data_IF_099775163329
#
_entry.id   IF_099775163329
#
_cell.length_a   1.000
_cell.length_b   1.000
_cell.length_c   1.000
_cell.angle_alpha   90.00
_cell.angle_beta   90.00
_cell.angle_gamma   90.00
#
_symmetry.space_group_name_H-M   'P 1'
#
loop_
_entity.id
_entity.type
_entity.pdbx_description
1 polymer ?
#
# COMPACT_ATOMS: atom_id res chain seq x y z
N UNK A 1 0.25 8.16 -3.68
CA UNK A 1 -1.01 8.33 -3.66
C UNK A 1 -2.16 7.92 -2.86
N UNK A 2 -3.31 8.07 -3.37
CA UNK A 2 -4.36 7.48 -2.10
C UNK A 2 -4.68 6.26 -2.32
N UNK A 3 -4.52 5.43 -3.38
CA UNK A 3 -4.89 3.95 -3.63
C UNK A 3 -3.82 3.24 -3.64
N UNK A 4 -2.87 3.76 -4.12
CA UNK A 4 -0.99 3.15 -4.72
C UNK A 4 0.07 4.10 -3.98
N UNK A 5 0.60 2.57 -3.49
CA UNK A 5 1.45 3.20 -2.34
C UNK A 5 2.92 3.39 -3.26
N UNK A 6 3.14 2.19 -4.26
CA UNK A 6 4.55 2.00 -5.69
C UNK A 6 4.47 2.88 -6.64
N UNK A 7 5.14 3.02 -6.90
CA UNK A 7 5.52 3.97 -8.02
C UNK A 7 5.06 3.37 -8.78
N UNK A 8 4.92 4.60 -10.30
CA UNK A 8 4.67 4.42 -10.98
C UNK A 8 5.68 2.89 -12.22
N UNK A 9 6.92 3.56 -11.74
CA UNK A 9 7.64 2.66 -12.64
C UNK A 9 7.48 0.98 -12.36
N UNK A 10 7.18 0.53 -10.94
CA UNK A 10 7.56 -0.16 -10.43
C UNK A 10 5.77 -0.86 -10.79
N UNK A 11 5.03 -0.35 -10.65
CA UNK A 11 3.22 -0.25 -10.95
C UNK A 11 3.52 -0.54 -12.69
N UNK A 12 3.94 -0.12 -13.81
CA UNK A 12 4.53 -0.42 -14.99
C UNK A 12 5.17 -1.73 -14.86
N UNK A 13 6.07 -2.06 -14.65
CA UNK A 13 6.54 -3.33 -14.55
C UNK A 13 5.84 -4.42 -13.82
N UNK A 14 5.14 -4.50 -12.97
CA UNK A 14 4.24 -5.38 -12.14
C UNK A 14 2.90 -5.66 -13.43
N UNK A 15 2.36 -4.82 -13.88
CA UNK A 15 1.61 -5.14 -15.17
C UNK A 15 1.63 -5.40 -16.54
N UNK A 16 3.36 -5.28 -16.77
CA UNK A 16 3.91 -5.25 -17.61
C UNK A 16 3.55 -4.63 -19.08
N UNK A 17 3.76 -3.15 -18.95
CA UNK A 17 3.66 -2.20 -19.08
C UNK A 17 4.62 -0.77 -18.64
N UNK A 18 6.01 -1.05 -19.32
CA UNK A 18 7.31 -0.40 -18.51
C UNK A 18 6.68 1.09 -18.30
N UNK A 19 7.31 1.72 -18.07
CA UNK A 19 7.36 3.12 -17.76
C UNK A 19 8.52 3.54 -18.68
N UNK A 20 8.08 4.30 -19.72
CA UNK A 20 9.40 4.95 -20.69
C UNK A 20 10.61 5.73 -19.77
N UNK A 21 11.31 6.02 -20.06
CA UNK A 21 12.58 6.96 -19.42
C UNK A 21 12.35 8.27 -20.26
N UNK A 22 12.86 9.61 -19.64
CA UNK A 22 12.33 10.73 -20.41
C UNK A 22 13.56 11.88 -20.04
N UNK A 23 14.39 12.19 -20.56
CA UNK A 23 15.48 13.57 -19.92
C UNK A 23 14.47 14.83 -20.11
N UNK A 24 14.35 15.16 -19.35
CA UNK A 24 13.40 16.85 -19.17
C UNK A 24 14.04 17.60 -19.63
N UNK A 25 15.33 17.75 -19.67
CA UNK A 25 15.69 18.73 -19.68
C UNK A 25 16.34 18.89 -21.32
N UNK A 26 16.23 17.89 -22.36
CA UNK A 26 16.40 17.74 -23.82
C UNK A 26 15.31 17.62 -24.74
N UNK A 27 14.17 16.90 -24.02
CA UNK A 27 13.27 16.33 -24.63
C UNK A 27 12.68 17.27 -25.39
N UNK A 28 11.97 16.73 -26.54
CA UNK A 28 10.92 17.74 -27.31
C UNK A 28 9.21 17.12 -26.90
N UNK A 29 8.60 18.05 -27.50
CA UNK A 29 7.19 18.22 -27.61
C UNK A 29 6.78 16.93 -27.54
N UNK A 30 6.41 16.64 -28.75
CA UNK A 30 6.30 15.11 -29.16
C UNK A 30 6.53 14.23 -28.62
N UNK A 31 7.94 14.24 -28.04
CA UNK A 31 8.92 13.37 -27.13
C UNK A 31 7.81 12.89 -25.88
N UNK A 32 7.84 14.60 -24.97
CA UNK A 32 6.95 14.44 -23.53
C UNK A 32 5.49 13.84 -23.72
N UNK A 33 5.19 14.53 -24.92
CA UNK A 33 3.36 13.93 -24.94
C UNK A 33 3.54 12.36 -24.86
N UNK A 34 4.33 11.47 -26.19
CA UNK A 34 4.31 9.89 -25.65
C UNK A 34 4.63 9.48 -24.46
N UNK A 35 5.30 10.39 -23.65
CA UNK A 35 5.57 9.67 -22.25
C UNK A 35 4.52 10.07 -21.46
N UNK A 36 4.08 11.28 -21.33
CA UNK A 36 2.66 11.29 -20.85
C UNK A 36 1.58 10.61 -20.71
N UNK A 37 1.70 10.15 -22.11
CA UNK A 37 0.34 8.65 -22.48
C UNK A 37 0.61 7.76 -22.07
N UNK A 38 2.14 7.36 -22.28
CA UNK A 38 2.28 6.08 -21.46
C UNK A 38 2.19 5.76 -19.68
N UNK A 39 2.38 7.28 -19.06
CA UNK A 39 2.02 6.94 -17.94
C UNK A 39 0.87 7.15 -17.55
N UNK A 40 0.04 7.83 -18.09
CA UNK A 40 -1.73 7.55 -18.22
C UNK A 40 -2.50 6.26 -18.45
N UNK A 41 -1.59 5.76 -19.20
CA UNK A 41 -1.70 4.20 -19.60
C UNK A 41 -1.69 3.16 -18.71
N UNK A 42 -0.33 3.28 -17.83
CA UNK A 42 0.31 2.78 -16.62
C UNK A 42 -1.25 2.90 -16.14
N UNK A 43 -1.60 3.93 -15.36
CA UNK A 43 -2.58 4.20 -14.65
C UNK A 43 -3.64 4.08 -14.78
N UNK A 44 -3.89 4.12 -15.85
CA UNK A 44 -5.63 3.48 -16.30
C UNK A 44 -5.82 1.65 -16.07
N UNK A 45 -4.81 0.99 -16.72
CA UNK A 45 -4.89 -0.22 -16.53
C UNK A 45 -4.55 -0.76 -15.21
N UNK A 46 -3.92 0.01 -14.15
CA UNK A 46 -3.54 -0.57 -13.06
C UNK A 46 -5.27 -0.35 -12.45
N UNK A 47 -5.61 1.01 -12.66
CA UNK A 47 -7.07 1.28 -12.17
C UNK A 47 -8.02 0.76 -12.20
N UNK A 48 -7.77 -0.28 -14.13
CA UNK A 48 -8.75 -1.73 -14.45
C UNK A 48 -8.61 -2.59 -13.53
N UNK A 49 -7.43 -2.96 -13.22
CA UNK A 49 -7.60 -4.61 -12.30
C UNK A 49 -7.75 -4.32 -10.89
N UNK A 50 -7.70 -2.82 -10.60
CA UNK A 50 -8.22 -2.55 -8.94
C UNK A 50 -9.84 -2.74 -9.17
N UNK A 51 -10.31 -1.68 -9.74
CA UNK A 51 -11.70 -2.11 -9.87
C UNK A 51 -12.41 -3.70 -10.31
N UNK A 52 -11.83 -4.32 -10.89
CA UNK A 52 -12.06 -5.67 -11.15
C UNK A 52 -11.86 -6.43 -10.09
N UNK A 53 -10.91 -6.25 -8.98
CA UNK A 53 -10.51 -6.35 -7.88
C UNK A 53 -11.82 -6.31 -6.82
N UNK A 54 -12.21 -5.20 -6.61
CA UNK A 54 -13.39 -4.36 -5.88
C UNK A 54 -14.86 -5.51 -6.27
N UNK A 55 -14.85 -5.35 -7.50
CA UNK A 55 -15.93 -5.70 -8.01
C UNK A 55 -16.10 -7.36 -8.15
N UNK A 56 -15.32 -8.15 -8.12
CA UNK A 56 -14.93 -9.36 -7.85
C UNK A 56 -14.97 -9.74 -6.22
N UNK A 57 -14.54 -9.01 -4.89
CA UNK A 57 -15.24 -9.23 -3.55
C UNK A 57 -16.30 -8.32 -3.46
N UNK A 58 -16.92 -7.90 -4.40
CA UNK A 58 -18.29 -7.24 -3.84
C UNK A 58 -18.11 -6.47 -3.08
N UNK A 59 -16.87 -5.32 -3.35
CA UNK A 59 -16.73 -4.25 -2.64
C UNK A 59 -17.29 -2.82 -3.17
N UNK A 60 -18.68 -2.44 -2.89
CA UNK A 60 -19.33 -1.79 -3.36
C UNK A 60 -19.12 0.02 -3.10
N UNK A 61 -18.22 0.29 -2.13
CA UNK A 61 -17.95 1.73 -1.98
C UNK A 61 -16.50 2.21 -2.56
N UNK A 62 -16.00 2.52 -3.40
CA UNK A 62 -14.88 3.45 -3.33
C UNK A 62 -14.72 4.25 -2.44
N UNK A 63 -13.73 4.58 -1.64
CA UNK A 63 -13.20 5.92 -0.78
C UNK A 63 -12.49 6.60 -1.33
N UNK A 64 -12.17 7.96 -0.92
CA UNK A 64 -11.26 8.24 -1.38
C UNK A 64 -9.62 7.84 -0.72
N UNK A 65 -9.42 7.05 0.79
CA UNK A 65 -8.24 6.34 0.56
C UNK A 65 -8.43 5.03 0.91
N UNK A 66 -7.84 3.94 0.51
CA UNK A 66 -7.42 2.76 0.86
C UNK A 66 -7.89 2.37 2.29
N UNK A 67 -7.44 3.10 3.26
CA UNK A 67 -8.36 2.67 4.24
C UNK A 67 -10.18 2.94 4.45
N UNK A 68 -10.53 3.68 4.30
CA UNK A 68 -11.82 4.08 4.44
C UNK A 68 -12.63 3.04 3.08
N UNK A 69 -12.07 2.50 2.00
CA UNK A 69 -12.78 1.78 1.59
C UNK A 69 -12.41 0.40 1.46
N UNK A 70 -11.40 0.19 2.43
CA UNK A 70 -11.41 -1.17 3.29
C UNK A 70 -12.30 -0.98 4.79
N UNK A 71 -12.33 -0.29 4.94
CA UNK A 71 -13.50 -0.15 6.49
C UNK A 71 -15.09 -0.28 5.90
N UNK A 72 -14.90 0.26 4.47
CA UNK A 72 -16.25 -0.04 3.89
C UNK A 72 -16.47 -1.19 3.48
N UNK A 73 -15.82 -1.99 3.32
CA UNK A 73 -15.89 -3.44 2.64
C UNK A 73 -16.22 -3.79 4.20
N UNK A 74 -15.69 -4.18 5.07
CA UNK A 74 -15.68 -4.67 6.46
C UNK A 74 -16.55 -4.34 6.93
N UNK A 75 -17.52 -3.65 7.07
CA UNK A 75 -18.79 -2.23 7.57
C UNK A 75 -19.60 -3.71 6.93
N UNK A 76 -19.44 -3.59 5.23
CA UNK A 76 -20.39 -4.07 4.53
C UNK A 76 -20.74 -6.00 4.68
N UNK A 77 -19.80 -6.57 4.49
CA UNK A 77 -19.36 -8.35 4.09
C UNK A 77 -19.27 -8.91 6.23
N UNK A 78 -18.43 -7.88 6.81
CA UNK A 78 -18.18 -8.83 8.17
C UNK A 78 -18.29 -8.46 9.17
N UNK A 79 -19.20 -6.90 9.36
CA UNK A 79 -19.87 -6.60 10.54
C UNK A 79 -20.81 -7.38 11.54
N UNK A 80 -20.88 -8.58 11.47
CA UNK A 80 -21.39 -9.77 12.19
C UNK A 80 -22.06 -9.12 13.28
N UNK A 81 -21.40 -8.08 14.00
CA UNK A 81 -21.41 -8.24 16.06
C UNK A 81 -20.88 -6.29 16.21
N UNK A 82 -21.97 -6.26 17.15
CA UNK A 82 -22.27 -4.80 17.06
C UNK A 82 -20.77 -4.47 17.75
N UNK A 83 -19.86 -3.38 17.24
CA UNK A 83 -18.61 -2.73 17.76
C UNK A 83 -18.98 -1.55 18.07
N UNK A 84 -18.75 -1.71 20.01
CA UNK A 84 -19.06 -0.77 20.86
C UNK A 84 -18.05 0.13 21.30
N UNK A 85 -18.21 1.89 20.96
CA UNK A 85 -16.73 2.43 21.11
C UNK A 85 -17.34 2.97 22.40
N UNK A 86 -16.52 3.29 23.47
CA UNK A 86 -16.69 4.38 24.82
C UNK A 86 -15.86 5.57 24.51
N UNK A 87 -16.04 6.66 24.69
CA UNK A 87 -15.57 8.13 25.29
C UNK A 87 -14.56 7.77 26.79
N UNK A 88 -14.64 7.05 27.61
CA UNK A 88 -14.04 7.15 28.73
C UNK A 88 -12.23 7.67 28.29
N UNK A 89 -12.04 9.04 28.41
CA UNK A 89 -10.60 9.11 27.89
C UNK A 89 -9.44 8.60 28.84
N UNK A 90 -9.71 8.49 29.65
CA UNK A 90 -8.38 7.18 31.08
C UNK A 90 -8.40 6.15 30.65
N UNK A 91 -9.11 5.33 29.92
CA UNK A 91 -9.33 4.11 29.58
C UNK A 91 -8.82 4.48 27.61
N UNK A 92 -8.84 5.37 26.85
CA UNK A 92 -8.49 5.57 25.61
C UNK A 92 -7.00 6.12 26.04
N UNK A 93 -6.58 6.81 26.74
CA UNK A 93 -5.22 6.98 27.13
C UNK A 93 -4.51 5.78 27.14
N UNK A 94 -4.71 5.08 27.92
CA UNK A 94 -4.38 3.92 28.20
C UNK A 94 -3.84 2.68 27.00
N UNK A 95 -5.21 2.14 26.16
CA UNK A 95 -5.30 1.85 25.45
C UNK A 95 -4.15 2.29 23.94
N UNK A 96 -4.19 3.61 23.87
CA UNK A 96 -3.29 4.49 22.96
C UNK A 96 -2.02 4.15 23.91
N UNK A 97 -1.47 4.15 24.81
CA UNK A 97 -0.05 4.02 25.30
C UNK A 97 0.43 2.43 25.45
N UNK A 98 -0.53 1.45 25.12
CA UNK A 98 -0.53 0.17 25.25
C UNK A 98 -0.49 0.18 23.82
N UNK A 99 -0.70 0.12 22.69
CA UNK A 99 -0.69 0.04 21.51
C UNK A 99 0.78 0.19 20.80
N UNK A 100 1.16 -0.93 20.71
CA UNK A 100 2.52 -1.13 19.88
C UNK A 100 2.61 -1.51 18.75
N UNK A 101 3.70 -1.11 17.62
CA UNK A 101 3.23 -1.63 16.53
C UNK A 101 4.17 -3.00 16.56
N UNK A 102 4.78 -3.28 14.92
CA UNK A 102 5.89 -4.34 14.65
C UNK A 102 6.66 -4.57 15.69
N UNK A 103 7.03 -6.37 15.83
CA UNK A 103 8.36 -6.52 16.92
C UNK A 103 9.06 -6.62 15.69
N UNK A 104 10.20 -5.83 15.90
CA UNK A 104 10.99 -5.78 15.43
C UNK A 104 12.91 -6.62 16.62
N UNK A 105 13.10 -7.77 16.54
CA UNK A 105 14.48 -8.63 16.96
C UNK A 105 15.11 -8.11 16.18
N UNK A 106 16.56 -7.24 16.28
CA UNK A 106 17.63 -7.77 15.89
C UNK A 106 18.30 -8.68 16.14
N UNK A 107 18.58 -9.80 15.17
CA UNK A 107 18.93 -10.91 15.62
C UNK A 107 20.80 -10.49 15.98
N UNK A 108 21.18 -10.03 15.11
CA UNK A 108 23.06 -9.52 15.45
C UNK A 108 22.84 -8.56 15.50
N UNK A 109 23.89 -7.72 16.60
CA UNK A 109 24.42 -6.13 16.58
C UNK A 109 25.55 -6.38 16.69
N UNK A 110 26.56 -5.96 15.14
CA UNK A 110 28.02 -6.24 15.14
C UNK A 110 28.17 -7.36 14.11
N UNK A 111 29.96 -6.72 14.28
CA UNK A 111 30.42 -7.87 13.20
C UNK A 111 30.67 -9.31 13.38
N UNK A 112 30.34 -9.84 12.52
CA UNK A 112 30.56 -11.39 12.49
C UNK A 112 31.82 -12.03 11.71
N UNK A 113 32.67 -12.68 12.76
CA UNK A 113 33.90 -13.03 12.19
C UNK A 113 33.79 -14.81 11.76
N UNK A 114 34.50 -14.85 10.34
CA UNK A 114 34.60 -15.99 9.94
C UNK A 114 34.29 -17.64 10.90
N UNK A 115 33.72 -17.57 11.75
CA UNK A 115 32.53 -18.42 12.84
C UNK A 115 31.32 -18.79 12.58
N UNK A 116 31.29 -19.85 13.30
CA UNK A 116 29.77 -20.44 13.27
C UNK A 116 28.84 -19.84 14.30
N UNK A 117 28.04 -19.50 13.84
CA UNK A 117 26.76 -18.71 15.19
C UNK A 117 25.71 -19.31 14.76
N UNK A 118 24.88 -19.48 15.76
CA UNK A 118 23.61 -19.70 16.07
C UNK A 118 22.26 -19.04 16.23
N UNK A 119 21.41 -19.06 15.35
CA UNK A 119 20.27 -18.32 16.03
C UNK A 119 19.30 -19.20 16.57
N UNK A 120 19.41 -18.93 18.20
CA UNK A 120 18.22 -19.44 19.08
C UNK A 120 17.12 -18.46 18.85
N UNK A 121 16.35 -18.97 18.04
CA UNK A 121 14.22 -18.72 17.80
C UNK A 121 13.65 -19.70 18.85
N UNK A 122 12.58 -18.67 19.74
CA UNK A 122 11.69 -19.37 20.50
C UNK A 122 10.67 -20.25 19.59
#
# INVERSE_FOLDING_TARGET
>A
MNWFVESLEKTGKRIGIPKMKIDFATCTKPELSIYCKNDVLIELENFKLFIRFLEGNKVARLCYTRGSTAMAAFLLSHYTTKIYIHNNKQAIDLERDAYKGGRVECFCLGKFHNENYYILGR
#
